data_IF_106459019772
#
_entry.id   IF_106459019772
#
_cell.length_a   1.000
_cell.length_b   1.000
_cell.length_c   1.000
_cell.angle_alpha   90.00
_cell.angle_beta   90.00
_cell.angle_gamma   90.00
#
_symmetry.space_group_name_H-M   'P 1'
#
loop_
_entity.id
_entity.type
_entity.pdbx_description
1 polymer ?
#
# COMPACT_ATOMS: atom_id res chain seq x y z
N UNK A 1 -12.23 -9.34 21.16
CA UNK A 1 -11.47 -8.09 19.95
C UNK A 1 -10.48 -8.30 19.45
N UNK A 2 -10.08 -8.86 18.01
CA UNK A 2 -9.34 -8.81 16.85
C UNK A 2 -8.07 -8.37 17.30
N UNK A 3 -6.97 -9.35 17.17
CA UNK A 3 -5.69 -8.34 17.60
C UNK A 3 -4.99 -7.58 16.26
N UNK A 4 -5.41 -7.82 15.20
CA UNK A 4 -5.29 -7.36 13.92
C UNK A 4 -6.04 -5.75 13.93
N UNK A 5 -6.67 -5.88 14.74
CA UNK A 5 -7.84 -4.27 15.02
C UNK A 5 -7.14 -3.46 15.68
N UNK A 6 -6.11 -3.29 16.52
CA UNK A 6 -4.94 -2.36 17.46
C UNK A 6 -3.95 -1.90 16.64
N UNK A 7 -3.87 -1.14 16.16
CA UNK A 7 -2.39 -0.84 15.73
C UNK A 7 -1.01 -0.93 16.75
N UNK A 8 -0.05 -0.88 16.55
CA UNK A 8 1.06 -1.19 16.67
C UNK A 8 1.75 -0.11 16.72
N UNK A 9 2.23 0.27 17.78
CA UNK A 9 3.20 1.80 17.49
C UNK A 9 4.52 1.24 17.37
N UNK A 10 5.48 1.76 15.69
CA UNK A 10 6.61 1.28 15.58
C UNK A 10 7.51 2.36 15.80
N UNK A 11 8.92 2.01 16.23
CA UNK A 11 9.74 2.66 16.25
C UNK A 11 10.75 2.54 15.15
N UNK A 12 11.64 3.89 15.01
CA UNK A 12 12.82 3.47 14.14
C UNK A 12 13.63 2.32 13.77
N UNK A 13 13.66 1.36 14.53
CA UNK A 13 14.30 0.11 14.30
C UNK A 13 13.54 -0.91 13.66
N UNK A 14 12.04 -0.53 14.10
CA UNK A 14 11.24 -1.61 13.22
C UNK A 14 9.98 -1.38 11.79
N UNK A 15 10.77 0.54 11.72
CA UNK A 15 10.49 0.75 10.46
C UNK A 15 10.50 0.38 9.28
N UNK A 16 9.52 0.23 7.86
CA UNK A 16 10.22 -0.66 6.75
C UNK A 16 11.70 -0.10 6.63
N UNK A 17 12.70 -0.48 5.91
CA UNK A 17 14.03 -0.06 6.27
C UNK A 17 13.82 1.15 4.92
N UNK A 18 13.56 1.15 3.86
CA UNK A 18 13.46 2.83 3.33
C UNK A 18 12.77 3.99 3.81
N UNK A 19 12.12 3.77 4.67
CA UNK A 19 11.77 4.65 5.38
C UNK A 19 12.73 5.65 6.43
N UNK A 20 13.56 4.87 6.59
CA UNK A 20 14.71 5.32 7.33
C UNK A 20 15.60 5.74 6.53
N UNK A 21 15.56 5.87 4.98
CA UNK A 21 16.47 6.70 4.26
C UNK A 21 15.97 8.43 3.84
N UNK A 22 14.60 8.49 4.07
CA UNK A 22 14.40 9.92 3.78
C UNK A 22 14.86 10.85 4.79
N UNK A 23 14.86 12.07 4.46
CA UNK A 23 15.43 13.45 5.05
C UNK A 23 14.97 13.84 6.21
N UNK A 24 13.62 13.47 6.46
CA UNK A 24 13.10 13.79 7.49
C UNK A 24 11.86 12.84 8.20
N UNK A 25 12.12 11.33 8.52
CA UNK A 25 11.40 10.25 8.55
C UNK A 25 10.68 10.58 9.72
N UNK A 26 9.34 10.43 9.51
CA UNK A 26 8.53 10.00 11.12
C UNK A 26 9.56 10.00 12.52
N UNK A 27 8.69 10.11 13.60
CA UNK A 27 9.46 9.52 14.57
C UNK A 27 8.94 8.28 15.46
N UNK A 28 7.70 8.10 14.92
CA UNK A 28 6.57 6.79 15.15
C UNK A 28 5.98 6.69 13.93
N UNK A 29 5.67 5.66 14.15
CA UNK A 29 4.41 4.95 13.09
C UNK A 29 3.10 4.38 13.75
N UNK A 30 2.04 3.98 13.31
CA UNK A 30 1.15 3.11 13.81
C UNK A 30 0.56 2.50 12.54
N UNK A 31 0.79 1.07 12.98
CA UNK A 31 0.68 0.21 11.79
C UNK A 31 -0.20 -0.91 12.40
N UNK A 32 -1.36 -1.00 11.61
CA UNK A 32 -2.42 -1.90 12.09
C UNK A 32 -2.12 -3.46 10.51
N UNK A 33 -2.45 -4.57 11.49
CA UNK A 33 -1.41 -5.59 10.26
C UNK A 33 -0.11 -5.56 10.01
N UNK A 34 0.60 -6.44 9.14
CA UNK A 34 1.68 -6.72 9.34
C UNK A 34 2.61 -6.16 7.66
N UNK A 35 3.37 -5.26 7.99
CA UNK A 35 4.06 -5.03 6.90
C UNK A 35 4.73 -5.86 5.87
N UNK A 36 4.73 -6.84 4.70
CA UNK A 36 5.00 -7.89 4.13
C UNK A 36 6.28 -6.98 3.54
N UNK A 37 7.25 -7.95 3.27
CA UNK A 37 8.73 -8.05 2.51
C UNK A 37 8.75 -8.23 1.05
N UNK A 38 8.95 -7.40 0.35
CA UNK A 38 9.19 -7.43 -0.73
C UNK A 38 9.72 -6.23 -1.79
N UNK A 39 8.88 -6.20 -2.82
CA UNK A 39 9.61 -4.77 -3.63
C UNK A 39 8.20 -4.14 -3.49
N UNK A 40 8.20 -2.76 -2.54
CA UNK A 40 7.34 -1.84 -2.64
C UNK A 40 7.20 -0.87 -3.93
N UNK A 41 5.85 -0.76 -4.37
CA UNK A 41 5.39 0.03 -5.47
C UNK A 41 4.31 0.98 -5.33
N UNK A 42 4.81 1.93 -5.45
CA UNK A 42 3.64 3.13 -4.95
C UNK A 42 2.53 3.44 -6.47
N UNK A 43 1.70 2.88 -5.86
CA UNK A 43 0.69 3.34 -7.09
C UNK A 43 -0.22 4.57 -6.68
N UNK A 44 -0.15 5.96 -6.83
CA UNK A 44 -0.64 6.79 -6.98
C UNK A 44 -1.59 7.56 -8.39
N UNK A 45 -2.48 8.29 -8.00
CA UNK A 45 -3.01 8.62 -9.22
C UNK A 45 -4.09 10.06 -8.79
N UNK A 46 -5.27 10.62 -9.54
CA UNK A 46 -6.08 11.45 -9.91
C UNK A 46 -6.99 11.00 -8.59
N UNK A 47 -8.00 11.61 -7.56
CA UNK A 47 -9.17 11.74 -7.00
C UNK A 47 -10.54 10.92 -8.33
N UNK A 48 -10.07 11.85 -9.23
CA UNK A 48 -11.13 12.12 -10.37
C UNK A 48 -10.78 11.49 -12.04
N UNK A 49 -10.51 10.04 -11.92
CA UNK A 49 -10.30 9.24 -12.68
C UNK A 49 -11.14 9.34 -14.02
N UNK A 50 -10.87 8.55 -15.02
CA UNK A 50 -11.58 9.01 -16.35
C UNK A 50 -11.79 7.56 -16.29
N UNK A 51 -12.36 7.12 -17.40
CA UNK A 51 -13.78 5.92 -17.69
C UNK A 51 -13.06 4.80 -17.38
N UNK A 52 -11.71 4.95 -17.93
CA UNK A 52 -10.86 3.74 -18.36
C UNK A 52 -9.69 3.65 -17.42
N UNK A 53 -9.95 4.18 -16.02
CA UNK A 53 -8.78 4.23 -14.97
C UNK A 53 -9.25 2.89 -14.49
N UNK A 54 -10.46 2.63 -14.27
CA UNK A 54 -10.01 1.31 -12.93
C UNK A 54 -9.95 -0.14 -13.53
N UNK A 55 -9.91 -0.16 -15.09
CA UNK A 55 -9.64 -1.33 -16.11
C UNK A 55 -8.19 -1.36 -15.89
N UNK A 56 -7.67 0.25 -16.10
CA UNK A 56 -6.05 0.10 -15.97
C UNK A 56 -5.42 -0.43 -14.95
N UNK A 57 -5.99 0.25 -14.14
CA UNK A 57 -5.69 -0.58 -12.43
C UNK A 57 -5.65 -1.56 -12.44
N UNK A 58 -6.70 -2.42 -12.70
CA UNK A 58 -6.58 -3.96 -12.64
C UNK A 58 -5.83 -4.41 -13.55
N UNK A 59 -5.36 -4.33 -14.51
CA UNK A 59 -4.17 -4.61 -15.46
C UNK A 59 -2.91 -4.68 -15.18
N UNK A 60 -2.81 -3.18 -14.29
CA UNK A 60 -1.34 -3.03 -13.66
C UNK A 60 -1.36 -4.47 -12.53
N UNK A 61 -2.36 -3.92 -11.94
CA UNK A 61 -2.20 -5.02 -10.40
C UNK A 61 -2.46 -6.54 -10.40
N UNK A 62 -2.91 -6.64 -11.84
CA UNK A 62 -2.88 -7.97 -12.67
C UNK A 62 -1.32 -8.37 -12.35
N UNK A 63 -0.78 -7.65 -13.39
CA UNK A 63 0.71 -8.08 -14.06
C UNK A 63 1.54 -8.07 -12.59
N UNK A 64 1.07 -7.76 -11.63
CA UNK A 64 2.16 -7.82 -10.57
C UNK A 64 2.15 -9.40 -9.47
N UNK A 65 0.91 -10.07 -10.40
CA UNK A 65 0.40 -11.66 -9.25
C UNK A 65 1.76 -12.18 -9.70
N UNK A 66 2.03 -13.56 -8.43
CA UNK A 66 3.47 -13.90 -8.71
C UNK A 66 4.74 -13.16 -8.84
N UNK A 67 5.12 -12.05 -8.44
CA UNK A 67 5.65 -11.62 -7.52
C UNK A 67 6.04 -11.21 -6.49
N UNK A 68 7.30 -10.51 -5.95
CA UNK A 68 7.53 -10.04 -4.66
C UNK A 68 6.73 -8.20 -4.49
N UNK A 69 6.36 -7.90 -5.44
CA UNK A 69 5.57 -6.34 -5.63
C UNK A 69 4.23 -6.35 -4.38
N UNK A 70 4.63 -5.21 -3.52
CA UNK A 70 3.63 -5.07 -3.04
C UNK A 70 3.08 -3.61 -2.69
N UNK A 71 1.93 -3.36 -3.18
CA UNK A 71 0.95 -2.30 -3.99
C UNK A 71 1.42 -1.01 -2.80
N UNK A 72 1.34 -0.14 -2.84
CA UNK A 72 1.24 1.05 -1.84
C UNK A 72 1.04 2.46 -1.92
N UNK A 73 -0.02 2.71 -1.14
CA UNK A 73 -0.98 3.90 -1.82
C UNK A 73 -1.65 4.57 -0.32
N UNK A 74 -2.19 5.47 -0.58
CA UNK A 74 -3.23 6.21 0.13
C UNK A 74 -4.44 5.80 0.21
N UNK A 75 -4.96 5.20 0.00
CA UNK A 75 -6.10 4.64 0.14
C UNK A 75 -7.02 6.14 -0.52
N UNK A 76 -6.98 7.15 -0.67
CA UNK A 76 -7.32 7.97 -1.29
C UNK A 76 -8.68 7.40 -2.32
N UNK A 77 -9.63 8.13 -2.49
CA UNK A 77 -10.77 8.30 -3.58
C UNK A 77 -9.90 8.16 -5.49
N UNK A 78 -10.55 7.23 -6.09
CA UNK A 78 -9.86 7.28 -7.11
C UNK A 78 -8.60 6.04 -7.39
N UNK A 79 -8.22 6.79 -7.98
CA UNK A 79 -7.08 6.04 -8.44
C UNK A 79 -6.60 4.92 -7.19
N UNK A 80 -5.72 5.96 -6.31
CA UNK A 80 -5.53 4.78 -4.85
C UNK A 80 -6.41 3.98 -4.82
N UNK A 81 -7.86 3.56 -4.52
CA UNK A 81 -8.78 3.14 -4.21
C UNK A 81 -8.97 1.43 -5.21
N UNK A 82 -9.09 2.20 -6.48
CA UNK A 82 -8.98 1.28 -7.57
C UNK A 82 -7.38 0.48 -7.29
N UNK A 83 -6.41 0.73 -7.08
CA UNK A 83 -5.40 -0.01 -6.60
C UNK A 83 -5.24 -1.13 -5.79
N UNK A 84 -6.03 -0.27 -4.76
CA UNK A 84 -5.85 -1.10 -3.30
C UNK A 84 -7.18 -2.27 -3.58
N UNK A 85 -8.37 -2.18 -4.28
CA UNK A 85 -9.47 -3.15 -4.47
C UNK A 85 -8.87 -4.48 -5.34
N UNK A 86 -7.73 -3.92 -6.19
CA UNK A 86 -7.65 -4.71 -7.48
C UNK A 86 -6.39 -5.66 -6.19
N UNK A 87 -5.65 -4.76 -5.96
CA UNK A 87 -4.87 -6.13 -4.96
C UNK A 87 -5.03 -6.85 -4.24
N UNK A 88 -6.83 -6.57 -3.40
CA UNK A 88 -7.37 -7.61 -2.54
C UNK A 88 -7.62 -8.46 -3.85
N UNK A 89 -8.48 -8.33 -4.91
CA UNK A 89 -9.01 -8.92 -6.17
C UNK A 89 -8.00 -9.83 -6.49
N UNK A 90 -6.73 -9.60 -7.07
CA UNK A 90 -6.00 -10.53 -7.58
C UNK A 90 -4.96 -10.85 -6.41
N UNK A 91 -4.63 -10.61 -5.13
CA UNK A 91 -4.31 -11.40 -4.33
C UNK A 91 -2.63 -11.06 -4.13
N UNK A 92 -2.29 -9.45 -4.62
CA UNK A 92 -1.50 -8.91 -4.68
C UNK A 92 -1.29 -7.97 -3.07
N UNK A 93 -0.35 -8.66 -2.61
CA UNK A 93 -0.67 -7.47 -0.97
C UNK A 93 -0.42 -6.07 -1.22
N UNK A 94 -1.38 -5.23 -0.22
CA UNK A 94 -1.25 -3.70 -0.32
C UNK A 94 -1.44 -3.21 0.57
N UNK A 95 -0.86 -1.74 1.05
CA UNK A 95 -0.38 -0.90 2.36
C UNK A 95 -0.99 0.12 1.99
N UNK A 96 -1.76 0.65 2.44
CA UNK A 96 -2.65 1.86 2.32
C UNK A 96 -1.63 2.73 3.76
N UNK A 97 -1.36 3.58 3.24
CA UNK A 97 -0.30 5.15 3.95
C UNK A 97 -1.74 6.08 3.81
N UNK A 98 -2.17 6.27 5.36
CA UNK A 98 -3.20 7.40 5.80
C UNK A 98 -2.43 8.40 6.03
#
# INVERSE_FOLDING_TARGET
>A
MDKNNIPTKLLPPNFPELLTLIKNPPQELYCLGNIPKGFYIALVGTRRPGNYSKELCKRLVKSLQNTQAIVVSGLAQGIDCYCHEAAIDFGVPTIAVL
#
